data_IF_273134994767
#
_entry.id   IF_273134994767
#
_cell.length_a   1.000
_cell.length_b   1.000
_cell.length_c   1.000
_cell.angle_alpha   90.00
_cell.angle_beta   90.00
_cell.angle_gamma   90.00
#
_symmetry.space_group_name_H-M   'P 1'
#
loop_
_entity.id
_entity.type
_entity.pdbx_description
1 polymer ?
#
# COMPACT_ATOMS: atom_id res chain seq x y z
N UNK A 1 17.81 -14.48 -6.92
CA UNK A 1 16.65 -13.11 -7.09
C UNK A 1 17.07 -12.50 -5.71
N UNK A 2 16.91 -10.64 -5.97
CA UNK A 2 17.14 -9.86 -4.60
C UNK A 2 15.60 -10.15 -4.16
N UNK A 3 16.01 -10.22 -2.75
CA UNK A 3 15.07 -10.12 -1.73
C UNK A 3 15.38 -8.75 -0.56
N UNK A 4 14.30 -7.53 -0.80
CA UNK A 4 14.21 -6.87 -0.19
C UNK A 4 13.05 -6.21 0.77
N UNK A 5 13.50 -6.22 2.21
CA UNK A 5 12.55 -5.70 2.68
C UNK A 5 11.12 -7.20 3.30
N UNK A 6 12.26 -8.28 3.01
CA UNK A 6 11.14 -9.27 2.44
C UNK A 6 10.57 -9.80 1.74
N UNK A 7 10.45 -9.12 0.72
CA UNK A 7 9.83 -9.49 -0.62
C UNK A 7 10.93 -9.40 -1.81
N UNK A 8 10.23 -10.70 -2.36
CA UNK A 8 11.30 -11.34 -3.60
C UNK A 8 10.76 -10.07 -5.03
N UNK A 9 12.06 -9.63 -5.28
CA UNK A 9 12.38 -8.29 -6.54
C UNK A 9 12.27 -9.33 -7.95
N UNK A 10 11.39 -8.62 -8.66
CA UNK A 10 10.99 -9.22 -9.82
C UNK A 10 12.53 -9.20 -10.50
N UNK A 11 13.39 -10.32 -11.22
CA UNK A 11 14.39 -10.09 -11.58
C UNK A 11 15.20 -9.44 -13.00
N UNK A 12 13.58 -9.11 -13.88
CA UNK A 12 13.57 -9.14 -14.79
C UNK A 12 13.00 -7.75 -15.00
N UNK A 13 12.86 -7.53 -13.66
CA UNK A 13 12.47 -5.71 -14.18
C UNK A 13 13.55 -4.73 -13.87
N UNK A 14 12.97 -3.67 -14.59
CA UNK A 14 14.14 -2.44 -14.09
C UNK A 14 14.42 -1.78 -12.36
N UNK A 15 15.07 -1.98 -12.21
CA UNK A 15 15.55 -1.77 -10.32
C UNK A 15 14.38 -0.85 -9.85
N UNK A 16 13.96 0.94 -10.96
CA UNK A 16 12.96 1.58 -10.19
C UNK A 16 11.62 0.78 -10.52
N UNK A 17 11.38 -0.09 -11.62
CA UNK A 17 9.92 -0.84 -11.43
C UNK A 17 10.04 -2.10 -10.49
N UNK A 18 11.00 -2.69 -10.18
CA UNK A 18 11.45 -3.50 -9.00
C UNK A 18 10.89 -3.53 -8.29
N UNK A 19 11.75 -2.40 -7.54
CA UNK A 19 11.14 -1.71 -5.72
C UNK A 19 9.97 -1.16 -5.32
N UNK A 20 8.98 -1.14 -6.42
CA UNK A 20 7.85 -0.41 -6.26
C UNK A 20 7.05 -1.58 -5.89
N UNK A 21 7.31 -2.61 -5.93
CA UNK A 21 6.85 -4.11 -5.36
C UNK A 21 6.85 -4.41 -3.92
N UNK A 22 7.72 -3.35 -3.27
CA UNK A 22 7.38 -2.98 -1.78
C UNK A 22 6.77 -2.29 -1.47
N UNK A 23 5.73 -2.73 0.03
CA UNK A 23 4.77 -1.65 -0.01
C UNK A 23 5.03 -0.59 0.48
N UNK A 24 4.67 0.52 -0.09
CA UNK A 24 5.42 1.99 0.77
C UNK A 24 6.13 2.49 -0.40
N UNK A 25 7.07 1.67 -1.38
CA UNK A 25 7.91 2.65 -2.25
C UNK A 25 7.23 2.26 -4.02
N UNK A 26 6.83 3.89 -4.23
CA UNK A 26 6.09 4.35 -5.14
C UNK A 26 7.13 4.33 -6.54
N UNK A 27 7.02 5.28 -7.42
CA UNK A 27 7.85 5.44 -8.45
C UNK A 27 8.85 6.59 -8.36
N UNK A 28 8.36 7.67 -7.35
CA UNK A 28 9.30 9.07 -6.92
C UNK A 28 10.22 8.21 -5.52
N UNK A 29 9.67 7.36 -5.08
CA UNK A 29 10.34 6.80 -3.91
C UNK A 29 11.70 5.95 -4.37
N UNK A 30 11.05 5.21 -5.72
CA UNK A 30 12.32 4.06 -5.82
C UNK A 30 13.31 5.07 -6.20
N UNK A 31 12.93 5.90 -7.09
CA UNK A 31 14.15 7.06 -8.11
C UNK A 31 14.67 7.32 -6.58
N UNK A 32 14.42 8.13 -5.62
CA UNK A 32 15.35 8.82 -5.01
C UNK A 32 16.30 7.85 -4.31
N UNK A 33 15.78 6.74 -3.65
CA UNK A 33 16.53 5.37 -3.02
C UNK A 33 17.56 5.33 -4.08
N UNK A 34 17.29 4.82 -5.86
CA UNK A 34 18.22 4.75 -6.49
C UNK A 34 19.59 5.99 -6.78
N UNK A 35 18.94 6.91 -7.26
CA UNK A 35 19.63 8.08 -6.67
C UNK A 35 20.41 8.82 -5.25
N UNK A 36 20.10 7.95 -4.17
CA UNK A 36 21.14 7.76 -3.00
C UNK A 36 22.19 7.07 -2.85
N UNK A 37 21.93 5.85 -3.73
CA UNK A 37 22.98 4.50 -3.50
C UNK A 37 23.68 4.96 -5.35
N UNK A 38 23.78 5.41 -5.99
CA UNK A 38 24.22 5.71 -7.20
C UNK A 38 23.93 5.01 -8.13
N UNK A 39 23.05 4.24 -8.07
CA UNK A 39 22.21 3.21 -9.28
C UNK A 39 21.48 3.55 -10.40
N UNK A 40 22.04 3.41 -11.29
CA UNK A 40 20.52 4.15 -12.83
C UNK A 40 19.57 3.44 -12.69
N UNK A 41 18.83 4.03 -12.80
CA UNK A 41 17.15 3.47 -12.65
C UNK A 41 16.99 2.17 -13.84
N UNK A 42 17.60 2.46 -15.23
CA UNK A 42 17.29 1.51 -16.12
C UNK A 42 18.26 0.16 -15.73
N UNK A 43 18.78 0.24 -15.26
CA UNK A 43 19.49 -1.52 -14.65
C UNK A 43 18.69 -2.57 -14.39
N UNK A 44 18.98 -3.54 -14.91
CA UNK A 44 17.67 -4.38 -14.41
C UNK A 44 18.58 -5.14 -13.01
N UNK A 45 17.15 -5.87 -12.00
CA UNK A 45 17.53 -6.30 -11.14
C UNK A 45 18.40 -7.36 -11.02
N UNK A 46 18.90 -8.56 -11.84
CA UNK A 46 19.67 -9.27 -11.86
C UNK A 46 21.03 -8.84 -12.31
N UNK A 47 20.98 -7.59 -12.69
CA UNK A 47 22.64 -6.90 -12.88
C UNK A 47 22.93 -6.48 -11.79
N UNK A 48 22.55 -6.22 -10.49
CA UNK A 48 22.73 -5.58 -9.45
C UNK A 48 23.49 -6.64 -8.51
N UNK A 49 24.60 -5.53 -8.23
CA UNK A 49 26.08 -6.55 -7.25
C UNK A 49 24.89 -7.01 -5.50
N UNK A 50 25.42 -7.97 -5.10
CA UNK A 50 25.06 -8.53 -3.54
C UNK A 50 25.82 -7.04 -2.85
N UNK A 51 26.36 -6.20 -3.19
CA UNK A 51 27.02 -5.24 -2.35
C UNK A 51 26.22 -3.99 -2.44
N UNK A 52 25.70 -3.51 -3.54
CA UNK A 52 24.34 -2.65 -4.58
C UNK A 52 23.43 -3.21 -3.64
N UNK A 53 22.99 -4.33 -3.34
CA UNK A 53 21.29 -4.89 -3.01
C UNK A 53 21.62 -4.65 -1.63
N UNK A 54 23.01 -4.74 -0.83
CA UNK A 54 22.90 -4.56 0.63
C UNK A 54 22.72 -3.28 0.76
N UNK A 55 23.23 -1.84 0.12
CA UNK A 55 23.17 -0.46 0.21
C UNK A 55 21.74 0.09 -0.17
N UNK A 56 20.89 -1.04 -0.83
CA UNK A 56 19.28 -0.48 -0.90
C UNK A 56 18.58 -0.70 0.50
N UNK A 57 19.15 -2.23 0.84
CA UNK A 57 18.38 -2.91 1.73
C UNK A 57 18.60 -1.24 3.24
N UNK A 58 19.96 -1.18 3.10
CA UNK A 58 20.36 -0.40 4.55
C UNK A 58 19.77 0.95 4.30
N UNK A 59 19.56 1.38 2.99
CA UNK A 59 18.58 2.99 2.94
C UNK A 59 17.29 2.85 3.31
N UNK A 60 16.90 1.77 3.01
CA UNK A 60 15.30 1.37 3.21
C UNK A 60 14.99 1.41 5.04
N UNK A 61 15.71 0.16 5.05
CA UNK A 61 15.89 0.21 6.66
C UNK A 61 15.90 1.67 7.14
N UNK A 62 16.62 2.34 6.94
CA UNK A 62 17.36 3.57 7.60
C UNK A 62 16.35 4.79 7.44
N UNK A 63 15.84 5.07 6.26
CA UNK A 63 14.92 6.29 5.73
C UNK A 63 13.73 6.00 5.25
N UNK A 64 13.05 5.08 5.76
CA UNK A 64 11.70 4.90 4.66
C UNK A 64 10.30 3.42 5.76
N UNK A 65 10.00 3.85 6.12
CA UNK A 65 8.70 2.91 6.65
C UNK A 65 8.25 2.24 5.79
N UNK A 66 8.46 0.57 5.44
CA UNK A 66 8.02 0.14 4.59
C UNK A 66 7.04 -1.15 4.99
N UNK A 67 6.27 -2.35 4.30
CA UNK A 67 5.75 -3.67 4.52
C UNK A 67 5.23 -3.63 5.45
N UNK A 68 5.22 -4.55 6.58
CA UNK A 68 4.73 -5.01 7.72
C UNK A 68 4.80 -3.66 8.64
N UNK A 69 5.88 -2.51 8.76
CA UNK A 69 6.09 -1.62 9.57
C UNK A 69 5.33 -0.22 9.66
N UNK A 70 5.14 -0.50 7.89
CA UNK A 70 3.70 0.52 7.31
C UNK A 70 2.45 0.30 7.61
N UNK A 71 2.18 -0.96 7.06
CA UNK A 71 0.48 -1.43 7.60
C UNK A 71 0.45 -1.46 8.94
N UNK A 72 1.27 -2.07 9.91
CA UNK A 72 0.95 -1.54 11.43
C UNK A 72 0.65 -0.32 11.78
N UNK A 73 1.73 0.71 11.01
CA UNK A 73 1.31 2.13 11.58
C UNK A 73 -0.21 3.16 10.66
N UNK A 74 -0.40 2.38 9.33
CA UNK A 74 -1.91 2.18 9.07
C UNK A 74 -3.01 2.16 9.67
N UNK A 75 -2.83 0.42 10.41
CA UNK A 75 -3.45 0.29 10.96
C UNK A 75 -3.56 0.45 12.97
N UNK A 76 -2.71 1.11 12.96
CA UNK A 76 -2.60 1.83 14.43
C UNK A 76 -3.45 3.36 14.27
N UNK A 77 -3.34 4.26 13.24
CA UNK A 77 -3.63 5.07 12.72
C UNK A 77 -5.55 5.17 12.51
N UNK A 78 -5.47 3.90 12.01
CA UNK A 78 -7.19 3.83 11.73
C UNK A 78 -7.93 3.97 13.45
N UNK A 79 -7.00 2.74 13.95
CA UNK A 79 -7.95 2.32 15.19
C UNK A 79 -7.95 3.51 16.13
N UNK A 80 -7.01 4.55 16.08
CA UNK A 80 -6.71 5.66 17.12
C UNK A 80 -8.04 6.21 16.91
N UNK A 81 -8.48 6.83 15.09
CA UNK A 81 -10.01 7.43 14.76
C UNK A 81 -10.83 6.79 15.29
N UNK A 82 -11.11 5.13 15.55
CA UNK A 82 -11.86 5.08 15.98
C UNK A 82 -12.27 4.76 17.63
N UNK A 83 -10.98 4.90 18.34
CA UNK A 83 -10.99 5.01 19.86
C UNK A 83 -10.91 6.65 20.22
N UNK A 84 -10.98 7.68 19.48
CA UNK A 84 -11.42 8.57 19.64
C UNK A 84 -12.74 8.79 19.09
N UNK A 85 -13.67 8.31 18.40
CA UNK A 85 -14.57 7.77 17.69
C UNK A 85 -15.16 9.59 17.06
N UNK A 86 -14.05 9.73 16.68
CA UNK A 86 -14.70 11.09 15.49
C UNK A 86 -15.28 10.51 14.71
N UNK A 87 -15.70 11.41 13.99
CA UNK A 87 -16.50 11.41 12.63
C UNK A 87 -15.46 10.12 11.73
N UNK A 88 -14.52 10.39 11.32
CA UNK A 88 -13.87 9.42 10.60
C UNK A 88 -13.90 8.34 11.28
N UNK A 89 -13.10 8.02 12.14
CA UNK A 89 -12.69 6.74 12.97
C UNK A 89 -14.65 5.64 13.12
N UNK A 90 -15.88 6.92 12.96
CA UNK A 90 -16.90 5.94 13.05
C UNK A 90 -16.97 5.54 11.38
N UNK A 91 -16.98 6.16 10.45
CA UNK A 91 -17.00 6.01 9.05
C UNK A 91 -16.12 4.76 8.96
N UNK A 92 -14.65 4.57 9.37
CA UNK A 92 -14.03 2.87 9.29
C UNK A 92 -14.74 2.37 10.09
N UNK A 93 -15.12 2.23 10.99
CA UNK A 93 -15.73 1.42 11.91
C UNK A 93 -17.42 0.47 11.45
N UNK A 94 -17.38 1.83 10.11
CA UNK A 94 -19.16 1.05 9.79
C UNK A 94 -18.74 0.38 8.50
N UNK A 95 -17.41 0.40 8.16
CA UNK A 95 -17.23 0.24 6.41
C UNK A 95 -17.51 0.96 5.27
N UNK A 96 -17.65 2.68 5.67
CA UNK A 96 -18.21 3.67 4.64
C UNK A 96 -17.15 4.34 4.25
N UNK A 97 -17.28 4.87 3.10
CA UNK A 97 -16.32 6.17 2.94
C UNK A 97 -15.92 7.12 3.60
N UNK A 98 -14.96 7.53 4.09
CA UNK A 98 -14.65 8.54 5.19
C UNK A 98 -14.25 9.86 4.28
N UNK A 99 -14.45 10.05 3.08
CA UNK A 99 -13.58 11.11 2.89
C UNK A 99 -15.07 12.22 2.02
N UNK A 100 -16.11 12.25 2.63
CA UNK A 100 -17.49 12.82 2.13
C UNK A 100 -18.20 12.52 1.38
N UNK A 101 -17.80 11.59 0.66
CA UNK A 101 -18.37 10.70 -0.68
C UNK A 101 -19.39 10.20 -0.61
N UNK A 102 -20.14 10.25 -1.28
CA UNK A 102 -21.95 10.35 -1.66
C UNK A 102 -21.86 8.74 -1.57
N UNK A 103 -22.67 8.23 -0.74
CA UNK A 103 -22.99 6.74 -0.03
C UNK A 103 -24.59 6.19 -0.86
N UNK A 104 -25.73 7.03 -1.24
CA UNK A 104 -27.03 6.90 -1.78
C UNK A 104 -26.76 5.83 -2.90
N UNK A 105 -25.91 6.34 -3.67
CA UNK A 105 -25.31 5.27 -5.03
C UNK A 105 -23.80 4.84 -4.90
N UNK A 106 -23.50 3.66 -5.59
CA UNK A 106 -21.83 3.96 -5.79
C UNK A 106 -21.43 3.40 -4.45
N UNK A 107 -19.99 4.08 -4.16
CA UNK A 107 -18.97 3.65 -3.18
C UNK A 107 -19.06 1.74 -3.14
N UNK A 108 -19.13 1.04 -3.93
CA UNK A 108 -19.18 -0.50 -3.41
C UNK A 108 -17.96 -0.89 -3.12
N UNK A 109 -16.72 -0.21 -3.42
CA UNK A 109 -15.48 -0.56 -3.10
C UNK A 109 -15.18 -0.43 -1.28
N UNK A 110 -15.78 0.18 -0.86
CA UNK A 110 -15.95 0.10 0.72
C UNK A 110 -17.37 -0.66 1.29
N UNK A 111 -18.38 -0.60 0.38
CA UNK A 111 -19.30 -0.93 0.73
C UNK A 111 -20.01 -2.61 1.37
N UNK A 112 -18.86 -3.10 -0.25
CA UNK A 112 -18.73 -3.97 -0.74
C UNK A 112 -20.31 -4.40 -1.65
N UNK A 113 -20.19 -5.64 -2.63
CA UNK A 113 -21.33 -5.69 -3.45
C UNK A 113 -22.54 -5.76 -3.12
N UNK A 114 -23.61 -5.13 -3.77
CA UNK A 114 -24.65 -4.85 -3.56
C UNK A 114 -25.75 -6.04 -3.41
N UNK A 115 -26.22 -5.70 -2.59
CA UNK A 115 -27.25 -7.26 -1.90
C UNK A 115 -28.54 -7.21 -1.48
N UNK A 116 -29.36 -7.81 -2.51
CA UNK A 116 -31.12 -7.64 -2.30
C UNK A 116 -31.20 -7.69 -0.93
N UNK A 117 -32.94 -7.08 -0.71
CA UNK A 117 -33.06 -7.08 0.47
C UNK A 117 -34.44 -8.33 0.38
N UNK A 118 -34.33 -9.63 0.45
CA UNK A 118 -35.06 -10.55 0.07
C UNK A 118 -36.98 -10.13 0.35
N UNK A 119 -37.36 -9.51 1.90
CA UNK A 119 -38.31 -9.44 1.71
C UNK A 119 -38.93 -8.43 0.90
N UNK A 120 -38.13 -7.46 0.05
CA UNK A 120 -39.11 -6.65 -0.48
C UNK A 120 -39.54 -7.21 -1.72
N UNK A 121 -39.02 -8.04 -2.16
CA UNK A 121 -39.13 -9.05 -3.57
C UNK A 121 -40.81 -9.11 -3.81
N UNK A 122 -40.84 -9.16 -2.22
CA UNK A 122 -42.44 -9.95 -2.11
C UNK A 122 -43.48 -9.41 -2.38
N UNK A 123 -43.37 -7.59 -2.13
CA UNK A 123 -43.95 -6.45 -2.20
C UNK A 123 -44.70 -5.84 -3.37
N UNK A 124 -44.07 -6.34 -4.56
CA UNK A 124 -43.74 -6.06 -5.90
C UNK A 124 -45.27 -7.16 -6.57
N UNK A 125 -46.18 -7.30 -5.83
CA UNK A 125 -47.33 -7.82 -6.47
C UNK A 125 -48.41 -6.74 -7.27
#
# INVERSE_FOLDING_TARGET
MARIAGVNIPTAKRAVIGLQYIHGIGLAKAKEILSKVGIDESRRVNTLTDDEVIRIRETIDHDYTVEGDLRREAAMNIKRLMDLACYRGLRHRRGLPVHGQRTHTNARTRKGPAKPIAGKKKVTK
#
